data_IF_759636710323
#
_entry.id   IF_759636710323
#
_cell.length_a   1.000
_cell.length_b   1.000
_cell.length_c   1.000
_cell.angle_alpha   90.00
_cell.angle_beta   90.00
_cell.angle_gamma   90.00
#
_symmetry.space_group_name_H-M   'P 1'
#
loop_
_entity.id
_entity.type
_entity.pdbx_description
1 polymer ?
#
# COMPACT_ATOMS: atom_id res chain seq x y z
N UNK A 1 7.40 23.62 -16.75
CA UNK A 1 8.85 23.30 -16.59
C UNK A 1 8.72 22.63 -15.21
N UNK A 2 8.68 23.67 -14.86
CA UNK A 2 8.05 23.53 -12.75
C UNK A 2 6.86 23.17 -12.43
N UNK A 3 5.93 23.09 -12.99
CA UNK A 3 4.84 22.21 -13.11
C UNK A 3 4.90 20.45 -13.08
N UNK A 4 5.69 20.29 -14.30
CA UNK A 4 5.59 18.82 -14.19
C UNK A 4 7.18 17.78 -13.74
N UNK A 5 7.62 18.79 -13.13
CA UNK A 5 8.88 18.16 -11.54
C UNK A 5 8.17 18.12 -10.31
N UNK A 6 7.18 18.98 -10.45
CA UNK A 6 5.99 18.77 -9.08
C UNK A 6 5.46 17.44 -8.99
N UNK A 7 5.12 17.09 -10.30
CA UNK A 7 3.72 16.49 -9.80
C UNK A 7 4.96 15.23 -10.32
N UNK A 8 6.12 14.57 -11.29
CA UNK A 8 7.06 13.72 -10.72
C UNK A 8 7.59 13.85 -9.42
N UNK A 9 7.91 14.35 -8.50
CA UNK A 9 8.10 14.73 -7.53
C UNK A 9 6.80 13.53 -6.11
N UNK A 10 5.90 14.19 -6.94
CA UNK A 10 4.55 13.53 -5.92
C UNK A 10 4.21 12.24 -6.25
N UNK A 11 4.40 12.01 -7.44
CA UNK A 11 4.51 10.35 -8.49
C UNK A 11 5.73 9.63 -7.28
N UNK A 12 6.69 10.27 -7.45
CA UNK A 12 8.21 9.40 -6.91
C UNK A 12 7.59 9.16 -5.11
N UNK A 13 6.97 10.03 -4.89
CA UNK A 13 6.60 10.25 -3.30
C UNK A 13 5.37 8.90 -3.09
N UNK A 14 4.11 8.70 -3.93
CA UNK A 14 3.08 7.97 -3.83
C UNK A 14 3.66 6.62 -4.13
N UNK A 15 4.74 6.20 -4.64
CA UNK A 15 5.46 4.86 -5.47
C UNK A 15 5.70 4.50 -3.90
N UNK A 16 6.72 4.74 -2.94
CA UNK A 16 7.73 4.77 -1.85
C UNK A 16 6.39 4.17 -0.93
N UNK A 17 5.25 4.08 -0.86
CA UNK A 17 4.24 3.83 -0.13
C UNK A 17 3.83 2.28 -0.58
N UNK A 18 4.55 1.64 -1.55
CA UNK A 18 3.97 0.40 -2.07
C UNK A 18 4.29 -0.35 -2.04
N UNK A 19 5.45 -0.83 -1.15
CA UNK A 19 6.30 -1.70 -1.21
C UNK A 19 5.76 -2.23 0.90
N UNK A 20 5.76 -3.53 0.29
CA UNK A 20 5.43 -4.13 1.91
C UNK A 20 6.50 -4.29 1.96
N UNK A 21 7.10 -4.03 3.79
CA UNK A 21 7.98 -4.59 4.51
C UNK A 21 8.40 -6.25 5.19
N UNK A 22 9.03 -6.63 3.63
CA UNK A 22 9.09 -8.16 3.68
C UNK A 22 9.59 -8.14 4.52
N UNK A 23 10.85 -7.60 5.32
CA UNK A 23 12.21 -8.11 6.00
C UNK A 23 11.57 -8.51 7.96
N UNK A 24 10.72 -8.34 7.87
CA UNK A 24 9.74 -8.55 9.29
C UNK A 24 9.45 -9.64 9.28
N UNK A 25 9.16 -10.55 8.18
CA UNK A 25 8.01 -11.54 7.94
C UNK A 25 8.80 -12.39 8.02
N UNK A 26 10.14 -12.58 6.97
CA UNK A 26 11.33 -13.36 6.89
C UNK A 26 11.90 -13.71 8.75
N UNK A 27 11.99 -13.03 9.22
CA UNK A 27 12.76 -12.91 10.92
C UNK A 27 11.54 -13.94 11.55
N UNK A 28 10.39 -13.82 11.60
CA UNK A 28 9.19 -14.51 12.10
C UNK A 28 9.20 -15.82 11.39
N UNK A 29 9.49 -16.29 10.24
CA UNK A 29 9.13 -17.32 9.83
C UNK A 29 9.69 -17.83 10.12
N UNK A 30 11.48 -17.74 10.59
CA UNK A 30 12.75 -18.72 11.27
C UNK A 30 12.24 -18.58 12.62
N UNK A 31 11.38 -17.81 13.38
CA UNK A 31 11.37 -18.36 14.67
C UNK A 31 10.36 -18.84 14.56
N UNK A 32 8.76 -19.32 13.66
CA UNK A 32 8.09 -20.03 13.77
C UNK A 32 8.48 -21.46 13.02
N UNK A 33 9.58 -21.32 12.32
CA UNK A 33 9.92 -23.14 11.48
C UNK A 33 10.63 -23.32 13.36
N UNK A 34 11.46 -22.82 13.64
CA UNK A 34 12.32 -23.25 14.79
C UNK A 34 11.33 -23.76 16.33
N UNK A 35 10.56 -23.06 16.48
CA UNK A 35 9.36 -23.18 17.69
C UNK A 35 8.65 -24.75 16.97
N UNK A 36 8.33 -24.81 16.00
CA UNK A 36 7.54 -25.64 15.19
C UNK A 36 8.39 -27.28 14.87
N UNK A 37 9.78 -26.71 14.80
CA UNK A 37 10.82 -27.81 14.54
C UNK A 37 10.70 -28.92 15.77
N UNK A 38 10.71 -27.51 17.06
CA UNK A 38 11.08 -27.99 18.36
C UNK A 38 10.12 -29.15 18.77
N UNK A 39 8.60 -28.49 18.38
CA UNK A 39 7.55 -29.39 19.22
C UNK A 39 6.86 -30.51 18.10
N UNK A 40 8.66 -31.07 16.74
CA UNK A 40 8.14 -32.16 16.25
C UNK A 40 7.05 -31.88 15.02
N UNK A 41 6.62 -30.83 14.74
CA UNK A 41 5.32 -30.66 13.69
C UNK A 41 5.89 -29.45 12.99
N UNK A 42 7.07 -29.63 11.78
CA UNK A 42 7.26 -28.49 10.79
C UNK A 42 6.01 -27.75 10.47
N UNK A 43 5.93 -26.55 9.59
CA UNK A 43 4.99 -25.87 8.89
C UNK A 43 5.32 -26.38 7.46
N UNK A 44 4.07 -27.22 7.07
CA UNK A 44 4.12 -27.87 5.64
C UNK A 44 3.55 -27.43 4.71
N UNK A 45 2.58 -26.55 4.70
CA UNK A 45 2.10 -25.84 3.37
C UNK A 45 3.05 -25.25 2.31
N UNK A 46 2.61 -24.99 1.67
CA UNK A 46 3.68 -25.20 -0.09
C UNK A 46 3.06 -23.01 -0.07
N UNK A 47 2.35 -22.32 0.90
CA UNK A 47 2.22 -21.08 0.47
C UNK A 47 1.37 -20.57 1.98
N UNK A 48 2.13 -19.47 2.73
CA UNK A 48 1.43 -19.26 3.42
C UNK A 48 1.84 -17.47 3.82
N UNK A 49 0.88 -16.71 4.27
CA UNK A 49 0.56 -15.84 4.70
C UNK A 49 -0.17 -15.11 5.97
N UNK A 50 0.21 -14.69 6.49
CA UNK A 50 -0.55 -13.51 7.96
C UNK A 50 -0.31 -12.97 8.08
N UNK A 51 -1.02 -11.35 8.45
CA UNK A 51 -1.25 -9.89 8.32
C UNK A 51 -1.98 -10.19 9.35
N UNK A 52 -1.20 -9.00 10.52
CA UNK A 52 -2.06 -7.98 11.47
C UNK A 52 -2.53 -6.45 10.35
N UNK A 53 -3.88 -6.46 10.53
CA UNK A 53 -4.82 -5.27 9.36
C UNK A 53 -4.62 -4.28 10.22
N UNK A 54 -4.56 -4.65 11.72
CA UNK A 54 -4.63 -2.96 12.16
C UNK A 54 -2.90 -2.36 12.03
N UNK A 55 -2.05 -2.53 12.02
CA UNK A 55 -1.28 -2.40 11.78
C UNK A 55 -0.75 -2.30 10.07
N UNK A 56 -1.12 -3.29 9.41
CA UNK A 56 -0.47 -3.73 8.03
C UNK A 56 0.73 -4.53 8.20
N UNK A 57 0.94 -5.07 9.44
CA UNK A 57 2.28 -5.39 9.51
C UNK A 57 2.17 -6.85 9.26
N UNK A 58 2.96 -7.76 8.42
CA UNK A 58 3.06 -9.00 7.99
C UNK A 58 3.94 -9.83 8.94
N UNK A 59 3.25 -10.35 9.30
CA UNK A 59 4.09 -11.66 10.33
C UNK A 59 4.42 -12.96 9.74
N UNK A 60 3.81 -13.69 8.90
CA UNK A 60 4.53 -14.72 8.17
C UNK A 60 4.16 -14.70 6.56
N UNK A 61 5.19 -15.23 5.87
CA UNK A 61 5.12 -15.12 4.58
C UNK A 61 6.32 -16.06 3.73
N UNK A 62 5.54 -16.96 3.49
CA UNK A 62 6.38 -18.18 2.44
C UNK A 62 5.49 -18.25 1.18
N UNK A 63 6.18 -18.17 0.09
CA UNK A 63 5.89 -18.44 -1.35
C UNK A 63 4.71 -17.52 -1.79
N UNK A 64 4.27 -16.42 -1.10
CA UNK A 64 3.15 -15.83 -0.83
C UNK A 64 2.41 -15.02 -2.41
N UNK A 65 3.45 -15.30 -3.27
CA UNK A 65 2.68 -15.09 -4.52
C UNK A 65 2.96 -16.37 -5.25
N UNK A 66 3.23 -17.68 -5.35
CA UNK A 66 3.16 -18.65 -5.89
C UNK A 66 2.12 -19.09 -6.38
N UNK A 67 1.90 -19.36 -7.46
CA UNK A 67 0.24 -19.64 -8.24
C UNK A 67 0.37 -20.96 -7.70
N UNK A 68 -1.43 -21.09 -7.29
CA UNK A 68 -1.70 -22.62 -7.07
C UNK A 68 -3.05 -22.53 -6.69
N UNK A 69 -3.33 -23.63 -7.19
CA UNK A 69 -5.55 -23.97 -6.53
C UNK A 69 -5.53 -23.72 -5.06
N UNK A 70 -6.74 -22.96 -4.85
CA UNK A 70 -6.94 -22.16 -3.65
C UNK A 70 -8.25 -23.40 -3.06
N UNK A 71 -8.72 -24.25 -3.93
CA UNK A 71 -9.31 -25.17 -3.41
C UNK A 71 -11.29 -24.08 -3.04
N UNK A 72 -12.26 -24.53 -2.22
CA UNK A 72 -12.93 -23.26 -1.52
C UNK A 72 -13.06 -22.01 -1.26
N UNK A 73 -11.65 -21.83 -1.09
CA UNK A 73 -11.40 -20.46 -1.07
C UNK A 73 -11.70 -19.48 -2.09
N UNK A 74 -12.38 -20.15 -3.25
CA UNK A 74 -12.62 -19.20 -4.50
C UNK A 74 -14.09 -18.75 -3.94
N UNK A 75 -14.88 -19.38 -3.15
CA UNK A 75 -15.81 -19.14 -2.80
C UNK A 75 -16.49 -17.82 -1.90
N UNK A 76 -14.87 -17.10 -1.70
CA UNK A 76 -15.03 -15.78 -0.95
C UNK A 76 -14.95 -15.05 -2.22
N UNK A 77 -14.58 -15.19 -3.13
CA UNK A 77 -15.20 -14.14 -4.65
C UNK A 77 -16.21 -14.15 -4.58
N UNK A 78 -16.79 -15.54 -4.73
CA UNK A 78 -18.15 -15.52 -5.01
C UNK A 78 -19.00 -15.28 -4.08
N UNK A 79 -18.82 -15.01 -2.81
CA UNK A 79 -19.97 -13.90 -1.49
C UNK A 79 -19.66 -12.88 -2.06
N UNK A 80 -18.15 -12.17 -2.26
CA UNK A 80 -18.28 -10.75 -2.09
C UNK A 80 -19.17 -10.48 -3.59
N UNK A 81 -18.91 -10.79 -4.64
CA UNK A 81 -20.03 -10.66 -6.06
C UNK A 81 -21.46 -10.66 -5.64
N UNK A 82 -21.80 -11.67 -4.80
CA UNK A 82 -22.89 -11.43 -4.53
C UNK A 82 -23.46 -10.64 -3.48
N UNK A 83 -23.14 -10.38 -2.44
CA UNK A 83 -23.45 -9.08 -1.90
C UNK A 83 -23.21 -7.88 -2.19
N UNK A 84 -22.49 -7.69 -3.42
CA UNK A 84 -22.51 -6.37 -4.08
C UNK A 84 -23.50 -6.26 -5.04
N UNK A 85 -23.71 -7.41 -5.76
CA UNK A 85 -24.84 -7.51 -6.95
C UNK A 85 -26.31 -7.98 -6.67
N UNK A 86 -26.52 -7.98 -5.16
CA UNK A 86 -27.91 -8.27 -4.72
C UNK A 86 -28.49 -7.30 -3.26
N UNK A 87 -29.03 -6.30 -3.25
CA UNK A 87 -29.19 -5.33 -2.39
C UNK A 87 -29.89 -5.98 -1.60
N UNK A 88 -30.99 -6.88 -2.24
CA UNK A 88 -31.67 -7.92 -0.87
C UNK A 88 -31.66 -9.04 -0.80
N UNK A 89 -30.46 -9.63 -0.12
CA UNK A 89 -30.48 -10.65 0.56
C UNK A 89 -31.62 -12.03 0.70
N UNK A 90 -32.69 -11.37 1.08
CA UNK A 90 -34.36 -12.57 0.83
C UNK A 90 -34.73 -12.71 0.02
N UNK A 91 -34.38 -12.45 -1.16
CA UNK A 91 -35.08 -12.31 -2.99
C UNK A 91 -34.65 -13.87 -2.86
N UNK A 92 -35.63 -14.71 -3.67
CA UNK A 92 -36.03 -15.38 -3.98
C UNK A 92 -35.65 -16.11 -5.23
N UNK A 93 -34.43 -17.13 -5.43
CA UNK A 93 -34.04 -17.63 -6.61
C UNK A 93 -34.48 -19.40 -6.97
N UNK A 94 -35.17 -18.87 -8.26
CA UNK A 94 -35.37 -20.66 -8.65
C UNK A 94 -34.23 -21.30 -9.23
N UNK A 95 -33.86 -22.38 -8.63
CA UNK A 95 -32.78 -23.16 -9.24
C UNK A 95 -32.81 -23.95 -10.84
N UNK A 96 -32.16 -23.51 -11.54
CA UNK A 96 -32.04 -23.58 -12.98
C UNK A 96 -31.10 -25.04 -12.66
N UNK A 97 -31.44 -26.31 -14.46
CA UNK A 97 -31.15 -26.73 -14.48
C UNK A 97 -29.60 -26.50 -15.37
N UNK A 98 -29.04 -25.80 -15.71
CA UNK A 98 -28.17 -25.11 -16.47
C UNK A 98 -26.71 -25.24 -14.84
N UNK A 99 -27.43 -24.76 -14.00
CA UNK A 99 -26.72 -24.24 -12.36
C UNK A 99 -25.97 -25.71 -12.09
N UNK A 100 -26.89 -26.39 -11.99
CA UNK A 100 -26.71 -28.15 -11.39
C UNK A 100 -26.55 -28.61 -12.58
N UNK A 101 -26.21 -28.70 -13.54
CA UNK A 101 -25.64 -29.54 -14.84
C UNK A 101 -24.29 -29.50 -14.94
N UNK A 102 -22.95 -28.84 -14.77
CA UNK A 102 -21.71 -28.78 -14.45
C UNK A 102 -21.34 -29.66 -13.55
N UNK A 103 -22.09 -29.81 -12.43
CA UNK A 103 -21.54 -30.63 -11.12
C UNK A 103 -22.38 -32.04 -10.89
N UNK A 104 -22.60 -32.30 -11.76
CA UNK A 104 -23.16 -34.20 -12.14
C UNK A 104 -21.82 -35.21 -11.99
N UNK A 105 -22.12 -35.55 -11.05
CA UNK A 105 -20.82 -36.43 -11.01
C UNK A 105 -20.28 -36.17 -10.63
N UNK A 106 -19.73 -34.85 -9.96
CA UNK A 106 -18.41 -34.54 -10.01
C UNK A 106 -17.93 -34.87 -8.17
N UNK A 107 -18.99 -35.41 -7.20
CA UNK A 107 -19.41 -36.11 -5.70
C UNK A 107 -18.90 -35.02 -4.93
N UNK A 108 -19.20 -33.90 -5.34
CA UNK A 108 -18.30 -32.64 -4.42
C UNK A 108 -19.60 -32.24 -3.61
N UNK A 109 -18.83 -31.52 -2.63
CA UNK A 109 -19.46 -30.61 -1.95
C UNK A 109 -20.65 -29.88 -2.11
N UNK A 110 -21.79 -30.54 -1.35
CA UNK A 110 -23.69 -29.71 -2.33
C UNK A 110 -24.38 -29.59 -1.05
N UNK A 111 -25.81 -28.99 -1.67
CA UNK A 111 -26.29 -28.70 -0.66
C UNK A 111 -27.53 -29.44 -1.27
N UNK A 112 -27.31 -30.34 -2.05
CA UNK A 112 -28.89 -31.24 -2.63
C UNK A 112 -29.84 -30.49 -2.86
N UNK A 113 -29.55 -29.24 -3.90
CA UNK A 113 -30.54 -28.17 -4.57
C UNK A 113 -31.32 -29.17 -5.58
N UNK A 114 -32.95 -28.83 -5.96
CA UNK A 114 -33.28 -29.49 -6.79
C UNK A 114 -33.37 -28.53 -7.95
N UNK A 115 -33.75 -28.93 -9.65
CA UNK A 115 -33.83 -27.58 -10.00
C UNK A 115 -35.62 -27.51 -9.89
N UNK A 116 -35.77 -26.06 -10.27
CA UNK A 116 -36.91 -25.88 -9.82
C UNK A 116 -37.13 -25.34 -8.33
N UNK A 117 -36.23 -25.98 -7.36
CA UNK A 117 -36.30 -25.07 -5.78
C UNK A 117 -35.98 -24.05 -5.69
N UNK A 118 -37.19 -23.30 -5.12
CA UNK A 118 -37.02 -21.38 -5.05
C UNK A 118 -36.60 -21.30 -3.16
N UNK A 119 -35.14 -20.81 -3.56
CA UNK A 119 -34.53 -20.25 -1.85
C UNK A 119 -34.21 -19.21 -1.98
N UNK A 120 -33.63 -18.61 -0.83
CA UNK A 120 -33.44 -17.19 -1.09
C UNK A 120 -31.92 -17.00 -0.90
N UNK A 121 -31.24 -16.23 -1.61
CA UNK A 121 -30.21 -15.78 -2.02
C UNK A 121 -28.93 -15.84 -0.72
N UNK A 122 -29.83 -15.52 0.69
CA UNK A 122 -29.38 -15.47 1.88
C UNK A 122 -28.82 -17.13 2.18
N UNK A 123 -29.68 -17.93 2.01
CA UNK A 123 -29.82 -19.40 2.25
C UNK A 123 -28.66 -20.16 1.58
N UNK A 124 -29.09 -19.37 -0.05
CA UNK A 124 -27.49 -19.76 -1.05
C UNK A 124 -26.74 -19.54 -0.21
N UNK A 125 -26.26 -18.18 0.14
CA UNK A 125 -24.76 -18.13 0.75
C UNK A 125 -24.40 -18.67 2.17
N UNK A 126 -25.53 -19.38 2.99
CA UNK A 126 -25.16 -20.27 3.93
C UNK A 126 -24.53 -21.63 3.39
N UNK A 127 -25.55 -21.98 2.97
CA UNK A 127 -25.04 -23.37 2.24
C UNK A 127 -23.78 -23.24 1.48
N UNK A 128 -23.36 -22.05 0.57
CA UNK A 128 -22.33 -22.22 0.33
C UNK A 128 -20.96 -21.87 1.14
N UNK A 129 -21.42 -21.03 1.99
CA UNK A 129 -19.88 -20.77 3.21
C UNK A 129 -20.15 -21.69 4.03
N UNK A 130 -21.09 -22.77 4.83
CA UNK A 130 -20.94 -23.64 5.76
C UNK A 130 -20.77 -24.42 4.97
N UNK A 131 -21.77 -25.39 4.30
CA UNK A 131 -21.35 -26.87 4.03
C UNK A 131 -20.60 -26.91 2.62
N UNK A 132 -19.88 -26.18 2.19
CA UNK A 132 -18.71 -25.61 0.94
C UNK A 132 -19.47 -26.31 -0.25
N UNK A 133 -21.15 -25.82 -0.50
CA UNK A 133 -21.94 -26.04 -1.65
C UNK A 133 -21.79 -25.24 -2.51
N UNK A 134 -20.84 -26.63 -3.89
CA UNK A 134 -20.92 -25.84 -5.04
C UNK A 134 -21.99 -25.73 -5.82
N UNK A 135 -23.23 -26.35 -5.49
CA UNK A 135 -24.20 -25.92 -6.12
C UNK A 135 -24.52 -24.66 -5.75
N UNK A 136 -24.91 -24.29 -4.74
CA UNK A 136 -25.01 -23.56 -4.18
C UNK A 136 -24.32 -22.05 -4.86
N UNK A 137 -23.23 -21.87 -5.18
CA UNK A 137 -22.05 -21.34 -5.87
C UNK A 137 -22.65 -21.56 -7.29
N UNK A 138 -23.13 -22.27 -8.13
CA UNK A 138 -23.38 -22.27 -9.71
C UNK A 138 -24.84 -21.62 -9.53
N UNK A 139 -25.49 -21.29 -8.73
CA UNK A 139 -27.09 -20.91 -8.86
C UNK A 139 -26.71 -19.30 -8.88
N UNK A 140 -26.09 -18.85 -7.40
CA UNK A 140 -25.76 -17.58 -7.18
C UNK A 140 -25.25 -16.90 -8.19
N UNK A 141 -24.07 -17.44 -9.12
CA UNK A 141 -23.52 -16.97 -10.26
C UNK A 141 -24.17 -17.18 -11.31
N UNK A 142 -25.30 -18.02 -11.32
CA UNK A 142 -26.13 -17.68 -12.57
C UNK A 142 -27.01 -16.87 -12.43
N UNK A 143 -27.77 -16.62 -11.04
CA UNK A 143 -28.37 -15.19 -10.72
C UNK A 143 -27.81 -13.86 -11.08
N UNK A 144 -26.98 -13.95 -10.27
CA UNK A 144 -25.60 -12.34 -10.28
C UNK A 144 -25.38 -12.27 -11.63
N UNK A 145 -24.70 -13.20 -12.58
CA UNK A 145 -24.20 -13.40 -13.97
C UNK A 145 -24.96 -13.53 -14.54
N UNK A 146 -26.20 -13.61 -14.67
CA UNK A 146 -26.64 -14.22 -16.03
C UNK A 146 -26.22 -15.44 -16.44
N UNK A 147 -25.16 -15.76 -16.54
CA UNK A 147 -24.63 -17.06 -16.70
C UNK A 147 -23.52 -17.02 -15.99
N UNK A 148 -22.93 -18.91 -15.55
CA UNK A 148 -21.57 -18.99 -14.73
C UNK A 148 -20.74 -18.51 -15.58
N UNK A 149 -20.20 -18.78 -17.04
CA UNK A 149 -19.26 -17.65 -17.65
C UNK A 149 -19.09 -16.11 -17.38
N UNK A 150 -20.13 -15.52 -17.41
CA UNK A 150 -20.55 -13.81 -17.20
C UNK A 150 -19.73 -13.97 -15.85
N UNK A 151 -20.35 -14.29 -14.73
CA UNK A 151 -20.28 -14.14 -13.74
C UNK A 151 -18.25 -14.36 -13.23
N UNK A 152 -17.90 -15.80 -13.99
CA UNK A 152 -16.50 -15.79 -13.59
C UNK A 152 -15.71 -14.88 -14.46
N UNK A 153 -16.43 -14.02 -15.78
CA UNK A 153 -15.59 -12.96 -15.72
C UNK A 153 -15.46 -11.80 -15.03
N UNK A 154 -16.48 -11.64 -14.35
CA UNK A 154 -16.79 -10.96 -13.20
C UNK A 154 -16.06 -10.64 -12.02
N UNK A 155 -15.83 -12.19 -11.47
CA UNK A 155 -14.70 -12.61 -10.53
C UNK A 155 -13.67 -11.74 -11.09
N UNK A 156 -12.99 -12.30 -11.95
CA UNK A 156 -11.75 -12.24 -12.37
C UNK A 156 -11.38 -10.42 -12.70
N UNK A 157 -12.59 -9.87 -12.99
CA UNK A 157 -12.30 -8.19 -13.26
C UNK A 157 -11.84 -7.60 -12.04
N UNK A 158 -13.57 -8.13 -10.60
CA UNK A 158 -13.12 -8.08 -9.43
C UNK A 158 -11.61 -8.17 -8.30
N UNK A 159 -11.38 -9.17 -9.08
CA UNK A 159 -10.03 -9.90 -8.30
C UNK A 159 -8.97 -8.91 -8.62
N UNK A 160 -8.73 -8.06 -9.91
CA UNK A 160 -7.98 -7.35 -10.95
C UNK A 160 -8.06 -5.86 -9.87
N UNK A 161 -9.47 -5.22 -9.45
CA UNK A 161 -9.89 -4.22 -9.00
C UNK A 161 -9.14 -4.24 -7.44
N UNK A 162 -9.54 -5.34 -7.06
CA UNK A 162 -8.62 -5.18 -5.59
C UNK A 162 -6.89 -5.71 -5.22
N UNK A 163 -6.54 -5.47 -6.65
CA UNK A 163 -4.78 -5.45 -6.36
C UNK A 163 -4.93 -6.97 -6.79
N UNK A 164 -5.51 -8.15 -6.83
CA UNK A 164 -5.00 -9.53 -7.42
C UNK A 164 -4.41 -9.44 -8.42
N UNK A 165 -3.04 -9.53 -8.70
CA UNK A 165 -2.21 -9.44 -9.98
C UNK A 165 -2.12 -11.34 -10.36
N UNK A 166 -1.76 -12.30 -9.43
CA UNK A 166 -1.44 -13.67 -10.17
C UNK A 166 -2.95 -14.65 -9.20
N UNK A 167 -4.32 -14.17 -9.86
CA UNK A 167 -5.44 -14.79 -10.17
C UNK A 167 -5.95 -14.54 -10.69
N UNK A 168 -6.69 -16.33 -11.30
CA UNK A 168 -7.28 -16.63 -12.57
C UNK A 168 -8.52 -17.66 -12.09
N UNK A 169 -9.63 -16.78 -11.58
CA UNK A 169 -10.75 -18.19 -11.36
C UNK A 169 -11.37 -18.58 -12.75
N UNK A 170 -11.57 -20.06 -12.86
CA UNK A 170 -12.35 -20.28 -13.70
C UNK A 170 -13.36 -21.05 -13.23
N UNK A 171 -14.15 -21.14 -12.42
CA UNK A 171 -15.30 -21.30 -11.64
C UNK A 171 -15.92 -20.56 -10.40
N UNK A 172 -17.25 -20.77 -9.86
CA UNK A 172 -17.92 -19.69 -8.91
C UNK A 172 -17.56 -21.09 -7.58
N UNK A 173 -16.72 -21.56 -7.64
CA UNK A 173 -17.07 -23.09 -6.93
C UNK A 173 -15.37 -23.25 -6.30
N UNK A 174 -14.68 -23.54 -6.77
CA UNK A 174 -12.95 -24.12 -6.59
C UNK A 174 -12.73 -25.42 -6.53
N UNK A 175 -13.52 -26.07 -7.32
CA UNK A 175 -13.28 -27.55 -8.00
C UNK A 175 -11.79 -27.34 -9.06
N UNK A 176 -10.98 -28.15 -8.99
CA UNK A 176 -10.06 -28.52 -9.58
C UNK A 176 -10.16 -28.23 -11.20
N UNK A 177 -9.99 -27.10 -12.02
CA UNK A 177 -9.72 -27.40 -13.05
C UNK A 177 -8.64 -26.31 -13.53
N UNK A 178 -8.31 -26.55 -15.46
CA UNK A 178 -6.72 -26.12 -15.75
C UNK A 178 -6.91 -24.62 -15.88
N UNK A 179 -5.85 -24.06 -15.79
CA UNK A 179 -5.68 -22.75 -15.38
C UNK A 179 -6.59 -21.94 -14.42
N UNK A 180 -7.04 -22.65 -13.34
CA UNK A 180 -7.49 -22.16 -12.25
C UNK A 180 -6.13 -21.83 -11.24
N UNK A 181 -5.88 -20.67 -10.64
CA UNK A 181 -4.77 -20.38 -9.99
C UNK A 181 -5.03 -18.95 -8.92
N UNK A 182 -4.50 -18.93 -7.80
CA UNK A 182 -4.52 -17.63 -6.85
C UNK A 182 -3.17 -17.76 -6.32
N UNK A 183 -2.71 -16.88 -5.45
CA UNK A 183 -1.81 -16.54 -4.36
C UNK A 183 -2.38 -16.65 -3.11
N UNK A 184 -1.32 -16.55 -1.86
CA UNK A 184 -1.53 -16.54 -0.89
C UNK A 184 -1.79 -15.20 -0.47
N UNK A 185 -1.14 -13.95 -1.12
CA UNK A 185 -1.66 -12.99 -1.42
C UNK A 185 -2.76 -11.93 -1.26
N UNK A 186 -2.63 -12.73 -2.77
CA UNK A 186 -4.04 -12.30 -3.53
C UNK A 186 -5.54 -12.84 -2.79
N UNK A 187 -5.36 -13.98 -1.98
CA UNK A 187 -6.65 -14.56 -1.25
C UNK A 187 -6.50 -13.52 0.24
N UNK A 188 -5.82 -13.43 0.55
CA UNK A 188 -5.60 -12.36 1.59
C UNK A 188 -6.05 -11.09 1.10
N UNK A 189 -5.90 -10.17 0.00
CA UNK A 189 -6.71 -9.34 -0.65
C UNK A 189 -7.98 -9.72 -0.33
N UNK A 190 -8.50 -10.46 -1.02
CA UNK A 190 -9.88 -10.99 -0.92
C UNK A 190 -10.59 -11.42 0.25
N UNK A 191 -10.17 -11.75 1.04
CA UNK A 191 -10.40 -12.32 2.45
C UNK A 191 -10.61 -10.59 3.20
N UNK A 192 -9.69 -9.86 2.99
CA UNK A 192 -9.80 -8.87 3.62
C UNK A 192 -11.07 -7.55 3.35
N UNK A 193 -11.53 -7.95 1.90
CA UNK A 193 -12.57 -7.79 1.45
C UNK A 193 -13.71 -7.75 1.59
N UNK A 194 -13.61 -9.44 1.86
CA UNK A 194 -14.64 -9.82 2.30
C UNK A 194 -15.09 -9.57 3.55
N UNK A 195 -14.36 -8.75 4.65
CA UNK A 195 -14.38 -8.97 6.16
C UNK A 195 -15.39 -7.21 6.41
N UNK A 196 -15.12 -6.48 4.94
CA UNK A 196 -15.65 -5.32 4.96
C UNK A 196 -16.89 -5.23 4.84
N UNK A 197 -17.45 -6.82 4.38
CA UNK A 197 -19.44 -6.96 4.76
C UNK A 197 -19.58 -7.31 6.31
N UNK A 198 -20.35 -6.89 6.44
CA UNK A 198 -20.46 -7.42 8.25
C UNK A 198 -21.04 -9.03 8.03
N UNK A 199 -22.17 -9.04 6.91
CA UNK A 199 -22.95 -9.87 6.49
C UNK A 199 -22.21 -11.29 6.15
N UNK A 200 -20.86 -11.26 5.34
CA UNK A 200 -20.63 -12.17 5.01
C UNK A 200 -19.21 -12.57 6.49
N UNK A 201 -18.52 -11.59 7.22
CA UNK A 201 -17.92 -11.80 8.37
C UNK A 201 -18.88 -12.41 9.79
N UNK A 202 -20.11 -12.21 9.71
CA UNK A 202 -21.00 -12.98 10.84
C UNK A 202 -21.23 -14.01 10.18
N UNK A 203 -21.15 -14.59 8.89
CA UNK A 203 -21.77 -16.06 8.26
C UNK A 203 -20.35 -16.86 8.52
N UNK A 204 -19.75 -15.97 8.71
CA UNK A 204 -18.18 -17.20 8.74
C UNK A 204 -17.83 -17.40 9.94
N UNK A 205 -18.37 -17.14 10.97
CA UNK A 205 -18.79 -17.31 12.25
C UNK A 205 -19.71 -18.10 12.63
N UNK A 206 -21.02 -18.17 12.14
CA UNK A 206 -21.39 -19.36 12.58
C UNK A 206 -21.22 -20.68 12.22
N UNK A 207 -21.75 -21.63 13.29
CA UNK A 207 -21.31 -23.08 13.79
C UNK A 207 -22.23 -24.15 13.05
N UNK A 208 -23.42 -23.26 13.28
CA UNK A 208 -24.37 -24.30 12.33
C UNK A 208 -25.48 -23.32 12.16
N UNK A 209 -26.34 -23.88 11.24
CA UNK A 209 -27.73 -22.68 10.02
C UNK A 209 -28.67 -23.97 9.96
N UNK A 210 -30.16 -23.84 10.24
CA UNK A 210 -30.57 -24.21 9.82
C UNK A 210 -31.36 -23.80 8.43
N UNK A 211 -31.52 -23.86 7.15
CA UNK A 211 -32.02 -23.43 6.17
C UNK A 211 -33.75 -23.97 6.26
N UNK A 212 -34.50 -23.01 6.45
CA UNK A 212 -36.23 -23.33 6.32
C UNK A 212 -36.65 -24.22 5.12
N UNK A 213 -37.52 -25.31 5.17
CA UNK A 213 -38.14 -26.35 4.29
C UNK A 213 -38.25 -24.96 2.88
N UNK A 214 -38.41 -26.00 2.08
CA UNK A 214 -38.19 -24.98 0.44
C UNK A 214 -39.70 -25.90 -0.16
N UNK A 215 -39.72 -25.30 -1.17
CA UNK A 215 -40.97 -25.98 -2.18
C UNK A 215 -40.88 -27.47 -2.22
N UNK A 216 -39.65 -27.70 -2.76
CA UNK A 216 -39.41 -29.16 -2.76
C UNK A 216 -37.92 -29.48 -1.90
N UNK A 217 -37.63 -29.67 -0.87
CA UNK A 217 -37.16 -29.50 -0.01
C UNK A 217 -37.59 -29.60 1.59
N UNK A 218 -37.66 -30.26 2.73
CA UNK A 218 -37.42 -30.08 3.87
C UNK A 218 -36.28 -29.52 4.79
N UNK A 219 -36.33 -29.02 6.24
CA UNK A 219 -35.54 -27.86 5.84
C UNK A 219 -33.69 -28.92 6.00
N UNK A 220 -32.84 -27.89 5.96
CA UNK A 220 -31.55 -28.46 6.05
C UNK A 220 -30.56 -28.29 7.35
N UNK A 221 -30.22 -28.56 7.86
CA UNK A 221 -28.96 -28.94 8.79
C UNK A 221 -27.59 -28.53 8.33
N UNK A 222 -27.23 -27.25 8.36
CA UNK A 222 -25.83 -26.47 7.94
C UNK A 222 -24.64 -26.65 9.22
N UNK A 223 -23.31 -27.38 8.56
CA UNK A 223 -22.34 -27.35 10.07
C UNK A 223 -21.19 -26.90 8.78
N UNK A 224 -20.61 -25.78 9.41
CA UNK A 224 -19.75 -25.08 9.39
C UNK A 224 -18.17 -25.95 8.91
N UNK A 225 -18.19 -25.85 8.11
CA UNK A 225 -16.83 -26.87 8.12
C UNK A 225 -15.03 -26.16 8.31
N UNK A 226 -15.04 -25.09 8.97
CA UNK A 226 -14.62 -24.14 9.29
C UNK A 226 -13.98 -24.34 11.04
N UNK A 227 -13.78 -25.51 11.39
CA UNK A 227 -14.22 -26.15 12.84
C UNK A 227 -13.18 -25.43 13.71
N UNK A 228 -12.30 -24.56 13.45
CA UNK A 228 -11.69 -23.61 14.23
C UNK A 228 -12.49 -22.78 15.54
N UNK A 229 -13.83 -22.45 14.81
CA UNK A 229 -14.72 -21.59 15.66
C UNK A 229 -15.62 -22.67 16.55
N UNK A 230 -15.58 -24.24 16.04
CA UNK A 230 -16.31 -24.73 17.41
C UNK A 230 -15.19 -25.25 18.22
N UNK A 231 -16.16 -25.44 19.53
CA UNK A 231 -16.05 -25.60 20.81
C UNK A 231 -15.89 -27.22 20.47
N UNK A 232 -15.10 -27.96 21.17
CA UNK A 232 -14.79 -29.38 21.80
C UNK A 232 -14.34 -29.93 20.07
N UNK A 233 -13.71 -29.04 19.12
CA UNK A 233 -12.97 -29.57 17.77
C UNK A 233 -11.07 -29.68 18.58
N UNK A 234 -10.88 -30.59 17.81
CA UNK A 234 -9.37 -30.03 17.82
C UNK A 234 -8.79 -28.91 17.53
N UNK A 235 -9.34 -28.36 16.22
CA UNK A 235 -8.85 -26.96 15.73
C UNK A 235 -9.06 -26.11 16.44
N UNK A 236 -10.09 -26.14 17.49
CA UNK A 236 -11.01 -25.07 18.24
C UNK A 236 -9.52 -24.36 18.63
N UNK A 237 -10.12 -22.53 18.11
CA UNK A 237 -8.79 -21.36 18.75
C UNK A 237 -10.05 -20.49 19.28
N UNK A 238 -9.90 -20.11 20.90
CA UNK A 238 -10.95 -19.04 21.53
C UNK A 238 -10.81 -17.71 20.59
N UNK A 239 -10.06 -17.17 19.86
CA UNK A 239 -9.94 -16.24 19.23
C UNK A 239 -10.05 -15.66 17.81
N UNK A 240 -10.79 -17.48 17.20
CA UNK A 240 -10.83 -17.44 15.82
C UNK A 240 -12.17 -16.85 15.72
N UNK A 241 -12.42 -16.00 14.24
CA UNK A 241 -13.61 -15.19 13.93
C UNK A 241 -13.91 -15.86 12.88
N UNK A 242 -13.82 -17.19 12.24
CA UNK A 242 -14.03 -17.75 10.98
C UNK A 242 -13.08 -17.47 9.99
N UNK A 243 -13.57 -18.32 9.32
CA UNK A 243 -13.43 -18.11 7.33
C UNK A 243 -14.11 -18.80 6.88
N UNK A 244 -12.69 -19.70 5.81
CA UNK A 244 -13.25 -20.85 5.10
C UNK A 244 -12.10 -21.53 4.90
N UNK A 245 -12.28 -22.59 4.91
CA UNK A 245 -11.24 -24.24 4.14
C UNK A 245 -11.86 -24.94 3.18
N UNK A 246 -10.91 -25.65 2.57
CA UNK A 246 -11.54 -26.64 1.43
C UNK A 246 -10.15 -27.54 1.55
N UNK A 247 -10.32 -28.10 0.53
CA UNK A 247 -9.56 -29.33 -0.20
C UNK A 247 -10.05 -29.83 -1.38
N UNK A 248 -9.02 -30.01 -2.24
CA UNK A 248 -9.20 -30.78 -3.74
C UNK A 248 -7.68 -31.87 -3.93
N UNK A 249 -7.67 -32.35 -4.61
CA UNK A 249 -6.01 -33.04 -4.80
C UNK A 249 -5.56 -32.40 -5.51
N UNK A 250 -5.71 -31.09 -6.12
CA UNK A 250 -4.63 -30.51 -6.70
C UNK A 250 -4.07 -29.64 -5.58
N UNK A 251 -5.22 -28.75 -4.97
CA UNK A 251 -4.71 -27.84 -3.58
C UNK A 251 -4.38 -28.27 -2.45
N UNK A 252 -4.84 -29.22 -2.51
CA UNK A 252 -4.69 -29.77 -0.90
C UNK A 252 -5.39 -29.12 0.00
N UNK A 253 -5.11 -28.95 0.79
CA UNK A 253 -5.81 -28.15 1.99
C UNK A 253 -5.42 -26.84 2.12
N UNK A 254 -6.47 -26.15 2.39
CA UNK A 254 -6.25 -24.87 2.07
C UNK A 254 -7.43 -24.17 3.17
N UNK A 255 -6.64 -23.10 3.67
CA UNK A 255 -7.37 -22.22 4.96
C UNK A 255 -7.46 -20.48 4.73
N UNK A 256 -8.28 -19.99 4.29
CA UNK A 256 -8.60 -18.83 5.06
C UNK A 256 -8.79 -18.54 6.28
N UNK A 257 -7.98 -17.74 7.49
CA UNK A 257 -8.62 -17.63 8.66
C UNK A 257 -8.39 -16.04 9.24
N UNK A 258 -8.79 -15.79 10.12
CA UNK A 258 -9.61 -14.56 10.93
C UNK A 258 -9.65 -14.77 12.20
N UNK A 259 -8.37 -14.12 13.19
CA UNK A 259 -8.23 -14.08 13.77
C UNK A 259 -8.68 -12.66 15.30
N UNK A 260 -9.14 -12.38 16.42
CA UNK A 260 -9.29 -11.47 16.91
C UNK A 260 -8.97 -11.17 18.78
N UNK A 261 -8.17 -10.71 19.03
CA UNK A 261 -8.09 -10.69 20.53
C UNK A 261 -7.63 -9.12 21.04
N UNK A 262 -8.54 -8.36 21.73
CA UNK A 262 -8.19 -7.34 22.53
C UNK A 262 -8.61 -6.10 20.95
N UNK A 263 -7.60 -5.44 20.70
CA UNK A 263 -7.12 -4.53 19.67
C UNK A 263 -6.43 -5.29 18.62
N UNK A 264 -6.14 -6.54 18.56
CA UNK A 264 -5.05 -6.94 17.44
C UNK A 264 -6.07 -8.23 16.80
N UNK A 265 -5.96 -8.07 15.09
CA UNK A 265 -6.51 -8.48 14.39
C UNK A 265 -5.65 -9.03 13.15
N UNK A 266 -5.97 -10.33 12.96
CA UNK A 266 -4.75 -11.21 12.02
C UNK A 266 -5.56 -11.72 10.58
N UNK A 267 -5.19 -11.82 9.89
CA UNK A 267 -6.09 -12.39 8.24
C UNK A 267 -4.73 -13.49 7.81
N UNK A 268 -5.02 -14.55 7.84
CA UNK A 268 -3.95 -15.35 7.15
C UNK A 268 -4.55 -16.16 6.03
N UNK A 269 -3.64 -16.83 5.42
CA UNK A 269 -4.01 -18.06 4.17
C UNK A 269 -2.91 -19.05 4.40
N UNK A 270 -3.44 -20.16 3.98
CA UNK A 270 -2.30 -20.83 3.97
C UNK A 270 -2.98 -21.69 2.56
N UNK A 271 -2.03 -22.03 1.77
CA UNK A 271 -1.98 -22.62 0.53
C UNK A 271 -1.33 -24.21 0.96
N UNK A 272 -1.95 -25.40 -0.22
CA UNK A 272 -1.45 -26.46 -0.45
C UNK A 272 -0.75 -26.91 0.97
N UNK A 273 -1.34 -27.19 1.69
CA UNK A 273 -1.02 -28.47 3.03
C UNK A 273 -1.23 -29.94 3.25
N UNK A 274 -0.50 -30.27 2.83
CA UNK A 274 -0.30 -31.75 2.69
C UNK A 274 -1.68 -32.22 3.69
N UNK A 275 -3.18 -33.61 2.89
CA UNK A 275 -4.15 -33.95 3.63
C UNK A 275 -3.54 -35.66 3.85
N UNK A 276 -2.83 -35.18 5.72
CA UNK A 276 -2.30 -36.16 6.39
C UNK A 276 -2.65 -36.63 7.47
N UNK A 277 -3.03 -38.15 7.65
CA UNK A 277 -3.17 -38.60 9.16
C UNK A 277 -2.11 -38.33 9.70
N UNK A 278 -2.25 -37.48 10.89
CA UNK A 278 -1.11 -36.39 11.73
C UNK A 278 -1.11 -37.56 12.99
N UNK A 279 -1.99 -38.05 13.14
CA UNK A 279 -1.92 -38.83 14.80
C UNK A 279 -2.02 -40.62 14.74
N UNK A 280 -1.61 -40.73 13.01
CA UNK A 280 -2.59 -42.36 12.69
C UNK A 280 -3.80 -42.70 13.69
N UNK A 281 -4.42 -42.27 13.34
CA UNK A 281 -6.32 -42.45 13.86
C UNK A 281 -6.90 -43.68 12.69
N UNK A 282 -6.15 -43.08 11.49
CA UNK A 282 -7.07 -43.79 9.67
C UNK A 282 -7.75 -42.34 9.24
N UNK A 283 -7.53 -41.19 10.13
CA UNK A 283 -8.33 -40.60 9.01
C UNK A 283 -7.81 -39.25 8.72
N UNK A 284 -7.47 -38.33 7.63
CA UNK A 284 -6.63 -37.32 7.27
C UNK A 284 -7.44 -36.04 8.13
N UNK A 285 -6.39 -35.29 8.77
CA UNK A 285 -6.06 -34.37 9.38
C UNK A 285 -6.52 -33.16 8.40
N UNK A 286 -7.84 -32.27 8.76
CA UNK A 286 -7.32 -30.62 8.15
C UNK A 286 -5.92 -29.93 9.06
N UNK A 287 -4.91 -29.86 8.68
CA UNK A 287 -3.78 -30.02 8.70
C UNK A 287 -3.74 -28.35 8.05
N UNK A 288 -4.42 -27.59 7.28
CA UNK A 288 -4.60 -26.48 7.25
C UNK A 288 -4.86 -25.51 8.49
N UNK A 289 -5.81 -26.46 9.12
CA UNK A 289 -6.15 -25.33 10.75
C UNK A 289 -4.81 -25.63 11.85
N UNK A 290 -4.33 -26.63 11.93
CA UNK A 290 -4.01 -26.77 12.62
C UNK A 290 -2.45 -26.06 12.50
N UNK A 291 -1.97 -25.70 11.31
CA UNK A 291 -1.29 -24.58 11.09
C UNK A 291 -1.50 -23.59 11.35
N UNK A 292 -2.47 -22.76 10.73
CA UNK A 292 -3.49 -21.99 11.11
C UNK A 292 -3.48 -21.66 12.49
N UNK A 293 -3.98 -22.48 13.41
CA UNK A 293 -4.03 -22.51 14.72
C UNK A 293 -2.34 -22.38 15.50
N UNK A 294 -1.51 -22.82 14.80
CA UNK A 294 -0.38 -22.34 15.33
C UNK A 294 0.08 -21.19 15.39
N UNK A 295 0.07 -21.02 14.01
CA UNK A 295 0.89 -19.25 13.39
C UNK A 295 -0.04 -18.27 14.38
N UNK A 296 -1.62 -18.52 14.63
CA UNK A 296 -2.20 -17.40 15.77
C UNK A 296 -1.64 -17.99 16.86
N UNK A 297 -1.86 -18.75 17.47
CA UNK A 297 -0.93 -18.96 18.98
C UNK A 297 0.46 -18.44 19.00
N UNK A 298 1.16 -18.50 18.21
CA UNK A 298 2.57 -18.04 17.92
C UNK A 298 2.24 -16.68 18.04
N UNK A 299 1.55 -15.99 17.01
CA UNK A 299 1.55 -14.52 16.71
C UNK A 299 0.96 -13.33 18.49
N UNK A 300 -0.60 -14.42 18.56
CA UNK A 300 -0.79 -13.95 19.94
C UNK A 300 0.06 -13.84 21.35
N UNK A 301 0.94 -14.81 21.18
CA UNK A 301 1.88 -15.31 22.59
C UNK A 301 3.27 -14.37 22.84
N UNK A 302 3.41 -14.02 21.55
CA UNK A 302 5.00 -13.62 21.37
C UNK A 302 5.03 -11.93 20.54
N UNK A 303 3.78 -11.74 19.77
CA UNK A 303 3.77 -10.19 19.64
C UNK A 303 3.18 -9.59 20.45
N UNK A 304 3.49 -8.14 20.85
CA UNK A 304 2.52 -7.38 20.89
C UNK A 304 2.30 -5.58 20.92
N UNK A 305 1.68 -5.35 20.59
CA UNK A 305 1.35 -3.99 19.82
C UNK A 305 2.14 -2.91 21.35
N UNK A 306 2.97 -2.45 20.58
CA UNK A 306 3.30 -0.59 21.91
C UNK A 306 3.44 -0.04 21.14
N UNK A 307 2.73 0.88 21.60
CA UNK A 307 2.45 2.80 20.99
C UNK A 307 4.20 3.45 22.30
N UNK A 308 4.25 4.03 20.21
CA UNK A 308 5.69 4.32 20.26
C UNK A 308 5.92 6.10 20.65
N UNK A 309 4.57 6.74 20.04
CA UNK A 309 4.16 7.92 20.18
C UNK A 309 2.59 8.03 20.27
N UNK A 310 1.82 9.23 20.43
CA UNK A 310 0.68 9.54 20.65
C UNK A 310 0.72 11.20 19.74
N UNK A 311 -0.62 11.64 19.30
CA UNK A 311 -0.56 12.77 17.87
C UNK A 311 -0.12 14.31 18.89
N UNK A 312 -0.14 14.06 20.52
CA UNK A 312 -0.15 15.06 20.93
C UNK A 312 1.63 15.66 20.98
N UNK A 313 2.82 14.37 21.13
CA UNK A 313 4.06 14.15 21.41
C UNK A 313 4.82 14.91 20.82
N UNK A 314 6.26 15.82 21.25
CA UNK A 314 6.59 16.31 20.30
C UNK A 314 7.81 15.20 19.83
N UNK A 315 7.98 14.98 18.76
CA UNK A 315 9.15 14.29 18.41
C UNK A 315 10.33 15.01 18.27
N UNK A 316 10.26 15.79 17.56
CA UNK A 316 11.59 16.46 17.38
C UNK A 316 11.21 17.92 16.84
N UNK A 317 12.12 18.93 16.24
CA UNK A 317 11.58 20.13 15.93
C UNK A 317 12.46 20.51 14.93
N UNK A 318 12.18 21.61 14.14
CA UNK A 318 12.58 21.41 13.17
C UNK A 318 12.48 23.29 12.79
N UNK A 319 14.17 24.14 12.41
CA UNK A 319 14.04 25.73 12.26
C UNK A 319 13.16 26.00 11.05
N UNK A 320 12.67 27.42 11.23
CA UNK A 320 12.01 27.94 9.95
C UNK A 320 12.56 29.31 10.39
N UNK A 321 12.43 29.84 9.17
CA UNK A 321 13.18 30.61 8.31
C UNK A 321 11.70 32.02 7.90
N UNK A 322 11.82 33.49 7.89
CA UNK A 322 11.55 33.98 7.42
C UNK A 322 9.85 34.15 8.20
N UNK A 323 10.26 34.38 9.49
CA UNK A 323 9.39 34.29 10.52
C UNK A 323 10.29 35.01 11.76
N UNK A 324 9.23 36.22 12.58
CA UNK A 324 9.36 36.54 13.72
C UNK A 324 9.00 35.80 14.94
N UNK A 325 8.13 34.91 14.91
CA UNK A 325 7.03 34.46 15.64
C UNK A 325 8.02 33.33 16.18
N UNK A 326 8.34 32.13 15.45
CA UNK A 326 9.18 31.06 16.32
C UNK A 326 10.17 31.09 15.45
N UNK A 327 11.26 30.71 15.79
CA UNK A 327 12.78 30.03 15.36
C UNK A 327 12.29 28.96 14.78
N UNK A 328 11.48 28.03 15.09
CA UNK A 328 11.50 26.36 15.09
C UNK A 328 9.72 26.29 15.21
N UNK A 329 9.72 24.70 14.54
CA UNK A 329 8.01 24.15 14.66
C UNK A 329 8.32 22.99 15.37
N UNK A 330 7.72 22.56 16.37
CA UNK A 330 7.23 21.12 16.60
C UNK A 330 6.89 20.39 15.92
N UNK A 331 7.43 18.98 15.26
CA UNK A 331 7.20 17.71 14.62
C UNK A 331 6.24 17.29 15.44
N UNK A 332 4.61 16.62 15.21
CA UNK A 332 4.14 15.94 16.09
C UNK A 332 3.64 14.28 14.98
N UNK A 333 3.28 13.70 15.38
CA UNK A 333 3.03 12.72 14.06
C UNK A 333 1.65 12.25 14.08
N UNK A 334 1.13 12.63 12.68
CA UNK A 334 -0.36 12.94 12.29
C UNK A 334 -1.18 11.74 12.92
N UNK A 335 -1.18 11.16 13.36
CA UNK A 335 -1.58 9.77 14.13
C UNK A 335 -0.82 8.99 15.05
N UNK A 336 -1.89 8.27 16.24
CA UNK A 336 -1.02 7.81 16.95
C UNK A 336 -0.01 6.56 16.22
N UNK A 337 0.87 6.41 16.34
CA UNK A 337 2.40 5.93 16.28
C UNK A 337 2.40 4.40 16.86
N UNK A 338 2.15 3.22 16.35
CA UNK A 338 1.96 2.23 17.04
C UNK A 338 2.82 1.14 15.97
N UNK A 339 3.70 0.00 16.40
CA UNK A 339 4.26 -1.22 16.21
C UNK A 339 4.04 -2.55 16.79
N UNK A 340 4.51 -3.48 16.24
CA UNK A 340 3.93 -4.79 16.43
C UNK A 340 5.13 -5.63 16.74
N UNK A 341 5.78 -5.96 17.98
CA UNK A 341 7.00 -6.58 17.99
C UNK A 341 7.13 -7.25 19.18
N UNK A 342 7.85 -8.35 19.01
CA UNK A 342 8.28 -9.20 19.84
C UNK A 342 8.04 -8.88 21.44
N UNK A 343 7.71 -9.49 22.24
CA UNK A 343 7.49 -8.72 23.63
C UNK A 343 8.44 -9.23 24.40
N UNK A 344 9.73 -9.09 24.02
CA UNK A 344 10.63 -9.29 24.47
C UNK A 344 11.61 -8.08 24.17
N UNK A 345 11.51 -7.39 23.23
CA UNK A 345 11.97 -6.34 22.33
C UNK A 345 11.76 -5.48 23.23
N UNK A 346 12.74 -4.20 23.80
CA UNK A 346 13.06 -3.12 24.83
C UNK A 346 12.65 -1.63 23.21
N UNK A 347 12.36 -0.95 23.99
CA UNK A 347 12.29 0.67 22.81
C UNK A 347 13.07 1.02 22.76
N UNK A 348 14.35 0.70 23.50
CA UNK A 348 15.33 1.33 23.40
C UNK A 348 16.27 0.56 22.25
N UNK A 349 15.85 -0.64 21.64
CA UNK A 349 16.04 -0.95 20.89
C UNK A 349 16.27 -0.91 19.31
N UNK A 350 14.85 0.23 19.41
CA UNK A 350 14.45 0.90 18.02
C UNK A 350 15.09 2.33 17.74
N UNK A 351 15.56 1.92 16.00
CA UNK A 351 15.85 3.30 15.46
C UNK A 351 14.84 3.83 15.11
N UNK A 352 14.92 5.28 15.31
CA UNK A 352 14.09 6.43 15.03
C UNK A 352 14.66 7.29 13.43
N UNK A 353 14.16 6.90 12.44
CA UNK A 353 14.90 7.86 11.29
C UNK A 353 13.72 8.69 10.67
N UNK A 354 14.18 9.95 11.01
CA UNK A 354 13.49 11.16 10.79
C UNK A 354 13.89 11.97 8.67
N UNK A 355 12.91 11.45 8.01
CA UNK A 355 13.08 12.16 6.35
C UNK A 355 11.95 13.51 6.53
N UNK A 356 12.94 14.72 6.95
CA UNK A 356 12.74 15.73 7.31
C UNK A 356 13.41 16.85 6.52
N UNK A 357 13.05 17.72 6.03
CA UNK A 357 14.04 18.96 5.42
C UNK A 357 14.72 19.16 6.34
N UNK A 358 15.64 20.06 5.91
CA UNK A 358 16.76 21.07 6.96
C UNK A 358 16.19 21.88 7.63
N UNK A 359 15.19 22.46 6.98
CA UNK A 359 14.49 23.65 7.97
C UNK A 359 13.10 24.32 6.62
N UNK A 360 12.22 25.06 7.52
CA UNK A 360 11.32 25.40 6.63
C UNK A 360 11.41 26.69 6.48
N UNK A 361 10.09 27.15 5.55
CA UNK A 361 10.48 28.32 5.05
C UNK A 361 8.78 29.30 5.30
N UNK A 362 8.18 30.20 6.30
CA UNK A 362 7.19 30.73 6.88
C UNK A 362 6.62 30.99 5.26
N UNK A 363 4.85 31.13 5.54
CA UNK A 363 4.28 30.32 6.56
C UNK A 363 4.22 28.88 6.69
N UNK A 364 4.41 28.42 7.52
CA UNK A 364 3.50 27.08 7.90
C UNK A 364 2.56 27.09 8.62
N UNK A 365 1.28 26.26 8.47
CA UNK A 365 0.14 25.51 9.03
C UNK A 365 -0.08 24.64 10.20
N UNK A 366 -0.38 24.79 10.76
CA UNK A 366 -0.76 23.83 11.54
C UNK A 366 -0.99 22.32 11.36
N UNK A 367 -0.87 21.10 11.50
CA UNK A 367 -1.33 20.16 10.59
C UNK A 367 -0.86 19.72 9.01
N UNK A 368 -0.07 20.85 8.62
CA UNK A 368 0.95 20.54 7.32
C UNK A 368 2.12 19.88 7.84
N UNK A 369 1.99 18.46 6.74
CA UNK A 369 2.95 17.54 6.49
C UNK A 369 4.03 18.15 6.06
N UNK A 370 5.06 18.16 6.63
CA UNK A 370 6.23 18.26 6.73
C UNK A 370 7.45 16.88 6.24
N UNK A 371 6.91 15.98 6.30
CA UNK A 371 7.94 14.62 6.40
C UNK A 371 7.33 13.38 7.13
N UNK A 372 8.26 12.30 7.24
CA UNK A 372 8.02 11.21 7.56
C UNK A 372 8.73 10.75 8.46
N UNK A 373 8.10 9.74 10.04
CA UNK A 373 9.02 8.80 10.86
C UNK A 373 8.96 7.43 10.37
N UNK A 374 10.30 7.00 10.15
CA UNK A 374 10.32 5.56 10.08
C UNK A 374 11.05 4.69 11.58
N UNK A 375 10.40 4.06 12.14
CA UNK A 375 11.23 3.15 13.23
C UNK A 375 11.29 1.66 12.32
N UNK A 376 12.86 1.34 12.76
CA UNK A 376 13.05 0.39 12.52
C UNK A 376 13.75 -0.17 13.60
N UNK A 377 13.37 -1.90 13.77
CA UNK A 377 14.32 -2.94 14.41
C UNK A 377 15.03 -3.59 13.38
N UNK A 378 16.23 -3.97 13.97
CA UNK A 378 17.34 -5.09 13.27
C UNK A 378 17.20 -4.78 11.79
N UNK A 379 17.39 -3.45 11.34
CA UNK A 379 17.38 -2.78 9.80
C UNK A 379 16.18 -2.61 8.93
N UNK A 380 15.37 -3.36 9.77
CA UNK A 380 13.76 -3.62 9.02
C UNK A 380 12.51 -2.18 9.79
N UNK A 381 12.32 -1.87 8.63
CA UNK A 381 11.08 -0.69 8.83
C UNK A 381 9.91 -1.09 9.31
N UNK A 382 9.66 -1.14 10.98
CA UNK A 382 8.63 -1.48 11.43
C UNK A 382 7.11 -0.71 11.63
N UNK A 383 7.50 -0.10 11.32
CA UNK A 383 6.66 1.10 11.14
C UNK A 383 7.22 2.66 10.55
N UNK A 384 5.67 3.21 9.86
CA UNK A 384 5.93 4.90 9.44
C UNK A 384 5.02 5.71 9.39
N UNK A 385 5.22 6.68 9.82
CA UNK A 385 4.25 7.86 10.59
C UNK A 385 4.55 8.96 9.43
N UNK A 386 3.56 9.91 8.82
CA UNK A 386 3.78 11.38 8.14
C UNK A 386 3.95 12.04 9.82
N UNK A 387 5.02 13.26 9.63
CA UNK A 387 5.18 14.28 10.62
C UNK A 387 4.86 15.95 10.28
N UNK A 388 3.96 16.05 10.89
CA UNK A 388 3.11 17.56 10.99
C UNK A 388 3.33 18.53 11.88
N UNK A 389 2.92 19.76 11.34
CA UNK A 389 3.76 20.74 12.36
C UNK A 389 2.56 20.59 13.19
N UNK A 390 3.25 20.92 14.48
CA UNK A 390 2.47 21.28 15.67
C UNK A 390 1.67 22.76 16.09
N UNK A 391 2.36 23.97 15.55
CA UNK A 391 2.30 24.84 15.73
C UNK A 391 2.18 26.04 14.11
N UNK A 392 1.15 26.89 14.02
CA UNK A 392 1.31 27.72 13.12
C UNK A 392 2.30 29.05 12.93
N UNK A 393 2.59 28.96 11.85
CA UNK A 393 3.70 29.94 11.85
C UNK A 393 3.61 30.89 10.92
N UNK A 394 3.53 32.38 11.22
CA UNK A 394 3.30 33.25 10.19
C UNK A 394 4.34 33.61 9.65
N UNK A 395 4.81 34.18 8.00
CA UNK A 395 5.75 34.38 7.54
C UNK A 395 5.58 36.30 7.90
N UNK A 396 6.93 36.89 8.13
CA UNK A 396 7.48 37.96 7.94
C UNK A 396 7.52 38.68 6.47
N UNK A 397 6.89 39.71 6.41
CA UNK A 397 6.85 40.27 5.08
C UNK A 397 8.04 41.01 4.63
N UNK A 398 8.89 41.83 5.69
CA UNK A 398 9.95 42.18 5.44
C UNK A 398 11.10 41.20 5.54
N UNK A 399 11.58 40.23 6.08
CA UNK A 399 12.44 39.01 5.94
C UNK A 399 11.78 38.14 4.86
N UNK A 400 11.14 38.39 4.45
CA UNK A 400 10.34 37.26 3.11
C UNK A 400 10.96 38.55 1.56
N UNK A 401 10.73 39.67 2.08
CA UNK A 401 11.37 40.77 0.73
C UNK A 401 12.92 40.76 1.11
N UNK A 402 13.66 41.15 2.04
CA UNK A 402 15.15 40.88 1.85
C UNK A 402 15.53 39.41 1.79
N UNK A 403 14.52 38.44 1.73
CA UNK A 403 15.01 36.62 0.93
C UNK A 403 14.89 37.21 -0.79
N UNK A 404 14.05 37.66 -1.13
CA UNK A 404 13.52 37.62 -2.31
C UNK A 404 14.82 38.60 -3.13
N UNK A 405 15.06 39.74 -2.35
CA UNK A 405 15.96 41.07 -2.85
C UNK A 405 17.44 39.97 -2.88
N UNK A 406 17.65 39.42 -1.74
CA UNK A 406 19.13 38.69 -1.80
C UNK A 406 19.51 36.89 -2.68
N UNK A 407 17.88 36.68 -3.14
CA UNK A 407 18.06 35.77 -4.01
C UNK A 407 18.35 36.52 -5.54
N UNK A 408 17.33 37.85 -6.21
CA UNK A 408 17.95 38.43 -7.34
C UNK A 408 19.41 38.69 -7.24
N UNK A 409 19.50 39.26 -6.21
CA UNK A 409 21.22 39.97 -6.35
C UNK A 409 21.77 38.65 -6.56
N UNK A 410 22.31 37.22 -6.20
CA UNK A 410 22.86 36.42 -5.91
C UNK A 410 22.69 35.34 -7.78
N UNK A 411 21.55 35.67 -7.71
CA UNK A 411 21.10 35.06 -9.37
C UNK A 411 21.71 35.14 -10.27
N UNK A 412 22.05 33.96 -11.14
CA UNK A 412 23.21 34.41 -12.37
C UNK A 412 22.47 35.25 -13.66
N UNK A 413 21.61 35.28 -13.45
CA UNK A 413 20.92 36.26 -14.42
C UNK A 413 20.76 37.64 -13.94
N UNK A 414 20.98 37.84 -12.64
CA UNK A 414 21.40 39.26 -12.09
C UNK A 414 23.05 39.86 -12.44
N UNK A 415 23.51 38.62 -11.99
CA UNK A 415 24.76 38.75 -12.37
C UNK A 415 25.50 38.93 -14.01
N UNK A 416 24.77 38.13 -14.64
CA UNK A 416 25.06 38.43 -15.91
C UNK A 416 24.71 40.19 -16.42
N UNK A 417 23.38 40.21 -16.21
CA UNK A 417 23.14 41.89 -16.75
C UNK A 417 23.95 43.06 -15.93
N UNK A 418 24.09 42.96 -15.28
CA UNK A 418 25.16 43.11 -14.19
C UNK A 418 26.64 43.60 -15.01
N UNK A 419 27.13 42.58 -14.86
CA UNK A 419 28.44 42.37 -16.04
C UNK A 419 28.18 43.11 -17.02
N UNK A 420 27.39 42.66 -18.10
CA UNK A 420 26.26 43.23 -19.10
C UNK A 420 26.93 44.89 -19.20
N UNK A 421 25.94 45.51 -17.92
CA UNK A 421 26.38 47.04 -18.08
C UNK A 421 27.14 47.73 -17.71
N UNK A 422 28.05 46.53 -16.86
CA UNK A 422 29.61 47.28 -16.42
C UNK A 422 30.65 47.52 -17.77
N UNK A 423 30.58 46.72 -18.78
CA UNK A 423 31.12 46.18 -19.54
C UNK A 423 30.77 47.31 -21.20
N UNK A 424 29.38 47.21 -21.35
CA UNK A 424 28.54 48.45 -21.92
C UNK A 424 29.08 50.13 -21.21
N UNK A 425 29.62 50.12 -20.21
CA UNK A 425 29.85 50.92 -19.66
C UNK A 425 31.44 51.73 -19.68
N UNK A 426 32.23 50.48 -19.51
CA UNK A 426 33.89 50.24 -20.21
C UNK A 426 33.89 50.47 -21.53
N UNK A 427 32.99 49.79 -22.40
CA UNK A 427 33.33 50.00 -23.75
C UNK A 427 32.83 52.08 -23.96
N UNK A 428 31.65 51.91 -23.61
CA UNK A 428 31.61 53.66 -23.82
C UNK A 428 32.88 54.28 -23.53
N UNK A 429 33.51 54.32 -21.97
CA UNK A 429 34.35 54.88 -22.24
C UNK A 429 35.67 54.90 -22.94
N UNK A 430 36.00 53.62 -22.81
CA UNK A 430 36.91 53.28 -24.33
C UNK A 430 36.67 53.90 -25.47
N UNK A 431 35.41 53.83 -26.08
CA UNK A 431 34.96 54.77 -27.17
C UNK A 431 35.33 56.41 -27.21
N UNK A 432 34.86 57.13 -25.80
CA UNK A 432 35.13 58.32 -25.59
C UNK A 432 36.71 58.88 -25.53
N UNK A 433 37.77 57.88 -24.94
CA UNK A 433 38.87 58.01 -24.87
C UNK A 433 39.75 58.32 -26.34
N UNK A 434 39.42 56.84 -27.02
CA UNK A 434 39.70 57.04 -28.13
C UNK A 434 39.29 57.90 -29.37
N UNK A 435 38.21 58.76 -28.78
CA UNK A 435 38.03 60.41 -29.89
C UNK A 435 38.18 61.08 -29.39
N UNK A 436 38.48 61.00 -28.47
CA UNK A 436 39.22 62.09 -27.74
C UNK A 436 40.91 62.43 -28.10
N UNK A 437 41.43 61.25 -28.10
CA UNK A 437 43.07 61.01 -28.59
C UNK A 437 43.00 61.37 -29.65
N UNK A 438 41.69 60.97 -30.61
CA UNK A 438 42.06 61.17 -32.52
C UNK A 438 41.57 62.60 -32.25
N UNK A 439 40.90 63.01 -31.72
CA UNK A 439 41.07 65.47 -31.58
C UNK A 439 42.14 65.52 -31.28
N UNK A 440 42.72 65.24 -30.08
CA UNK A 440 44.36 65.85 -29.71
C UNK A 440 45.32 65.23 -30.61
N UNK A 441 44.90 64.32 -31.27
CA UNK A 441 45.82 64.36 -32.52
C UNK A 441 45.66 65.29 -33.82
N UNK A 442 44.63 65.45 -34.37
CA UNK A 442 43.97 66.37 -35.09
C UNK A 442 44.55 68.05 -34.96
N UNK A 443 44.56 67.96 -33.44
CA UNK A 443 44.68 69.25 -33.09
C UNK A 443 46.23 69.22 -33.35
N UNK A 444 47.20 68.80 -32.81
CA UNK A 444 48.55 68.80 -32.88
C UNK A 444 49.05 68.79 -34.69
N UNK A 445 48.23 68.29 -35.40
CA UNK A 445 48.47 68.21 -36.29
C UNK A 445 48.05 69.53 -37.50
N UNK A 446 46.97 70.15 -36.53
CA UNK A 446 46.52 71.43 -37.01
C UNK A 446 47.69 72.38 -36.40
N UNK A 447 48.41 72.60 -35.26
CA UNK A 447 49.27 73.26 -34.82
C UNK A 447 50.43 72.82 -35.68
N UNK A 448 50.81 71.52 -35.70
CA UNK A 448 52.52 71.90 -36.62
C UNK A 448 51.86 72.01 -38.22
N UNK A 449 51.02 72.25 -38.65
CA UNK A 449 50.55 72.87 -39.65
C UNK A 449 50.58 74.59 -40.16
N UNK A 450 50.09 74.65 -38.89
CA UNK A 450 50.07 76.28 -38.61
C UNK A 450 51.51 76.80 -38.43
N UNK A 451 52.33 76.23 -37.68
CA UNK A 451 53.39 76.33 -37.26
C UNK A 451 54.61 76.31 -38.60
N UNK A 452 54.47 75.14 -39.29
CA UNK A 452 55.22 75.23 -40.14
C UNK A 452 54.88 76.19 -41.34
N UNK A 453 53.22 76.46 -41.51
CA UNK A 453 52.88 77.87 -42.54
C UNK A 453 53.34 79.37 -41.58
N UNK A 454 53.27 79.54 -40.83
CA UNK A 454 53.80 80.33 -40.21
C UNK A 454 55.31 80.81 -40.21
N UNK A 455 56.60 79.58 -39.96
CA UNK A 455 57.55 79.83 -40.74
C UNK A 455 57.92 79.99 -42.00
N UNK A 456 57.10 79.31 -42.95
CA UNK A 456 57.19 79.85 -44.08
C UNK A 456 56.96 81.29 -44.70
N UNK A 457 56.15 81.87 -43.96
CA UNK A 457 55.32 83.45 -44.11
C UNK A 457 56.66 84.23 -43.23
N UNK A 458 57.43 84.08 -42.53
CA UNK A 458 58.80 84.39 -42.29
C UNK A 458 60.21 84.50 -42.64
N UNK A 459 60.03 83.00 -43.55
CA UNK A 459 61.27 83.01 -44.57
C UNK A 459 60.96 84.02 -45.81
N UNK A 460 59.62 83.79 -46.20
CA UNK A 460 59.11 84.94 -47.41
C UNK A 460 59.76 86.76 -47.06
N UNK A 461 59.14 86.92 -45.39
CA UNK A 461 59.71 88.05 -45.53
C UNK A 461 61.23 88.70 -44.77
N UNK A 462 61.85 87.93 -45.18
CA UNK A 462 63.41 87.54 -44.98
C UNK A 462 63.93 88.03 -46.05
N UNK A 463 63.48 87.67 -47.14
CA UNK A 463 63.78 87.32 -48.91
C UNK A 463 63.43 88.50 -49.65
N UNK A 464 62.60 89.66 -48.88
CA UNK A 464 62.30 90.86 -49.84
C UNK A 464 62.95 91.99 -49.02
N UNK A 465 64.02 91.94 -47.48
CA UNK A 465 64.46 92.89 -47.33
C UNK A 465 65.87 92.94 -47.89
N UNK A 466 66.57 92.41 -49.21
CA UNK A 466 67.90 92.97 -49.10
C UNK A 466 67.29 92.94 -51.07
N UNK A 467 67.53 94.31 -50.86
CA UNK A 467 67.77 94.80 -52.30
C UNK A 467 67.77 96.02 -52.29
#
# INVERSE_FOLDING_TARGET
MKKSIIFMIIFIMTLVSLFPVSASAEYYNLQLENDAQNAGSPIKSEAYYLVNIDTGAVIFSHNADKQLQCASLVKIATAILTVENCDNLDTVVTVSESALKPLVNTYSASADLKVGEQITVRNLLYCMMLENANDACNVLAEFIGGTITDFVGMMNTRAKELGCTNTNFVNAHGLDADGAYSTAYDMYLITKKALEYSVLADMSQVVDYIVPATNMSEARELNNWFDMIEEGTRYYYTYARGFKCGMTDAAQRCASFVASKDAYTYVGIILGCPNEDTDGCGYKDNTALFEAKRMLRWAFLNLKMIVLAQPTDTLTSIPVELSTDADYVRLLPEKQLQALLLSSVDKTSLEYVYNIPEKLQAPVEKGQIVGTLQIKYAENVISTVNLVAGDSVSRNSIMHLGSLIKNLVVSPTFLIIVAVIVFGVLLYVMVIYLLHKKKMKADRKRLRAIKEKNLSEFSDLDETNVK
#
